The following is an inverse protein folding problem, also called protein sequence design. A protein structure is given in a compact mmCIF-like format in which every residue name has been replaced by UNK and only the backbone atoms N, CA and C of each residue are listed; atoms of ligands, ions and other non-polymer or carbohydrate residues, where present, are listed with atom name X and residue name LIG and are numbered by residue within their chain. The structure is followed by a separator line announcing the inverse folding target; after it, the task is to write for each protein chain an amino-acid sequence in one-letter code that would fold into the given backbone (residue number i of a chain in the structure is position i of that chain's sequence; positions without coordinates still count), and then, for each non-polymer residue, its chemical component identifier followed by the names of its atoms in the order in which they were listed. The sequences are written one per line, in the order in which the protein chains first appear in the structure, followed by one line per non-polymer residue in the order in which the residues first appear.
data_IF_717252971154
#
_entry.id   IF_717252971154
#
_cell.length_a   1.000
_cell.length_b   1.000
_cell.length_c   1.000
_cell.angle_alpha   90.00
_cell.angle_beta   90.00
_cell.angle_gamma   90.00
#
_symmetry.space_group_name_H-M   'P 1'
#
loop_
_entity.id
_entity.type
_entity.pdbx_description
1 polymer ?
#
# COMPACT_ATOMS: atom_id res chain seq x y z
N UNK A 1 11.95 -5.05 12.25
CA UNK A 1 12.29 -4.89 10.79
C UNK A 1 10.58 -4.16 10.07
N UNK A 2 10.42 -3.17 9.06
CA UNK A 2 9.42 -2.81 8.74
C UNK A 2 9.32 -2.95 7.08
N UNK A 3 8.26 -4.27 7.02
CA UNK A 3 7.78 -4.61 6.08
C UNK A 3 6.94 -4.09 5.20
N UNK A 4 7.52 -2.91 3.80
CA UNK A 4 6.24 -2.34 3.30
C UNK A 4 5.96 -2.82 1.94
N UNK A 5 4.80 -2.59 1.24
CA UNK A 5 4.16 -2.54 -0.02
C UNK A 5 3.33 -1.19 -0.94
N UNK A 6 3.54 -1.06 -1.73
CA UNK A 6 3.17 0.41 -1.99
C UNK A 6 3.31 0.55 -3.30
N UNK A 7 1.90 1.51 -4.08
CA UNK A 7 1.79 1.59 -5.31
C UNK A 7 2.65 3.17 -5.31
N UNK A 8 1.88 4.25 -4.93
CA UNK A 8 2.50 5.53 -4.89
C UNK A 8 3.13 6.28 -3.81
N UNK A 9 3.92 5.58 -3.19
CA UNK A 9 4.75 5.95 -1.99
C UNK A 9 4.13 6.03 -0.88
N UNK A 10 2.69 6.14 -0.66
CA UNK A 10 2.31 6.51 0.69
C UNK A 10 2.77 5.86 1.73
N UNK A 11 2.61 4.21 1.89
CA UNK A 11 2.76 3.34 2.62
C UNK A 11 4.75 3.09 3.18
N UNK A 12 5.33 3.50 1.88
CA UNK A 12 6.84 3.73 1.46
C UNK A 12 7.21 5.18 3.05
N UNK A 13 6.16 6.04 2.09
CA UNK A 13 6.53 7.13 3.11
C UNK A 13 6.64 7.05 4.67
N UNK A 14 5.46 6.66 5.08
CA UNK A 14 4.89 6.28 6.69
C UNK A 14 6.04 5.05 7.25
N UNK A 15 6.37 3.83 6.55
CA UNK A 15 7.71 2.86 6.58
C UNK A 15 8.75 3.59 7.08
N UNK A 16 9.20 4.67 6.41
CA UNK A 16 10.75 5.55 6.46
C UNK A 16 10.21 5.99 7.49
N UNK A 17 9.57 6.83 7.67
CA UNK A 17 9.43 7.75 9.15
C UNK A 17 9.44 7.17 10.05
N UNK A 18 8.53 5.55 10.42
CA UNK A 18 8.70 5.27 12.22
C UNK A 18 10.16 4.73 12.15
N UNK A 19 10.65 4.18 10.31
CA UNK A 19 12.13 3.32 10.88
C UNK A 19 12.83 4.31 11.49
N UNK A 20 13.28 5.36 10.62
CA UNK A 20 14.01 6.69 11.04
C UNK A 20 14.07 6.58 12.56
N UNK A 21 12.97 6.81 13.44
CA UNK A 21 12.42 7.03 14.97
C UNK A 21 12.81 6.01 15.36
N UNK A 22 12.88 4.50 15.38
CA UNK A 22 12.93 3.69 15.68
C UNK A 22 14.19 3.05 15.78
N UNK A 23 14.71 3.48 14.93
CA UNK A 23 15.92 2.81 14.04
C UNK A 23 16.11 1.86 14.05
N UNK A 24 15.32 0.96 12.58
CA UNK A 24 15.11 -0.24 12.45
C UNK A 24 14.96 -0.32 10.85
N UNK A 25 15.11 -1.47 10.16
CA UNK A 25 15.18 -1.82 8.78
C UNK A 25 13.75 -1.40 8.08
N UNK A 26 14.26 -0.78 6.72
CA UNK A 26 12.93 -1.18 5.86
C UNK A 26 12.85 -1.89 4.47
N UNK A 27 12.09 -2.76 4.41
CA UNK A 27 11.94 -3.93 3.50
C UNK A 27 11.10 -3.72 2.45
N UNK A 28 10.89 -3.79 1.27
CA UNK A 28 10.01 -3.53 -0.02
C UNK A 28 9.35 -5.01 -0.02
N UNK A 29 8.30 -4.89 0.16
CA UNK A 29 7.84 -6.29 -0.26
C UNK A 29 7.55 -6.05 -1.95
N UNK A 30 6.85 -4.79 -2.30
CA UNK A 30 7.31 -4.61 -3.66
C UNK A 30 8.05 -5.88 -4.21
N UNK A 31 9.51 -5.62 -4.10
CA UNK A 31 10.36 -6.63 -4.54
C UNK A 31 10.69 -7.48 -4.19
N UNK A 32 9.86 -8.09 -3.45
CA UNK A 32 9.71 -9.89 -2.61
C UNK A 32 8.46 -10.08 -3.69
N UNK A 33 7.45 -9.71 -3.80
CA UNK A 33 6.57 -10.03 -4.82
C UNK A 33 7.21 -10.01 -6.15
N UNK A 34 7.90 -8.87 -6.96
CA UNK A 34 7.96 -8.86 -8.41
C UNK A 34 9.37 -9.43 -8.76
N UNK A 35 10.20 -10.27 -7.59
CA UNK A 35 11.48 -11.19 -7.69
C UNK A 35 11.60 -12.19 -7.39
N UNK A 36 10.34 -12.84 -7.04
CA UNK A 36 10.02 -14.05 -6.13
C UNK A 36 10.98 -14.36 -5.19
N UNK A 37 11.11 -13.35 -4.40
CA UNK A 37 12.06 -13.51 -3.39
C UNK A 37 12.04 -14.53 -1.88
N UNK A 38 12.72 -14.91 -1.18
CA UNK A 38 12.19 -15.71 -0.50
C UNK A 38 11.08 -14.78 1.07
N UNK A 39 10.15 -16.07 1.76
CA UNK A 39 9.36 -15.16 2.53
C UNK A 39 9.60 -15.26 4.29
N UNK A 40 10.52 -15.41 4.18
CA UNK A 40 11.30 -15.50 5.25
C UNK A 40 11.85 -14.03 6.19
N UNK A 41 11.75 -13.81 7.36
CA UNK A 41 12.13 -12.78 7.56
C UNK A 41 12.47 -12.57 9.14
N UNK A 42 13.51 -12.39 9.04
CA UNK A 42 14.39 -12.53 10.78
C UNK A 42 14.96 -11.24 11.39
N UNK A 43 14.16 -10.92 12.66
CA UNK A 43 13.84 -9.72 13.43
C UNK A 43 14.41 -10.09 14.83
N UNK A 44 14.84 -9.34 15.89
CA UNK A 44 14.89 -9.45 16.96
C UNK A 44 14.06 -8.34 17.75
N UNK A 45 13.54 -7.24 16.92
CA UNK A 45 12.68 -6.41 17.19
C UNK A 45 11.38 -7.03 16.59
N UNK A 46 10.22 -6.34 17.23
CA UNK A 46 9.06 -6.53 16.64
C UNK A 46 8.78 -6.16 14.99
N UNK A 47 7.58 -6.96 14.07
CA UNK A 47 7.53 -6.56 13.08
C UNK A 47 6.33 -5.69 12.61
N UNK A 48 7.26 -5.05 11.42
CA UNK A 48 5.93 -4.03 11.40
C UNK A 48 5.48 -3.76 9.82
N UNK A 49 3.81 -3.96 9.48
CA UNK A 49 3.88 -3.92 8.16
C UNK A 49 2.70 -3.14 8.04
N UNK A 50 3.67 -2.47 6.48
CA UNK A 50 2.63 -1.24 6.28
C UNK A 50 2.24 -1.18 4.76
N UNK A 51 0.76 -1.33 4.67
CA UNK A 51 0.32 -0.91 3.54
C UNK A 51 -1.10 -0.41 3.23
N UNK A 52 -1.18 0.23 2.04
CA UNK A 52 -2.47 0.65 1.27
C UNK A 52 -3.81 -0.14 1.67
N UNK A 53 -4.91 0.76 2.02
CA UNK A 53 -6.07 -0.05 2.35
C UNK A 53 -6.60 0.02 0.88
N UNK A 54 -7.10 -1.22 0.56
CA UNK A 54 -7.77 -1.53 -1.11
C UNK A 54 -9.04 -1.95 -0.59
N UNK A 55 -10.66 -1.24 -0.81
CA UNK A 55 -11.57 -1.78 0.04
C UNK A 55 -11.61 -2.32 1.18
N UNK A 56 -11.00 -1.41 2.37
CA UNK A 56 -11.05 -1.71 3.72
C UNK A 56 -10.26 -3.10 4.15
N UNK A 57 -9.21 -3.08 3.39
CA UNK A 57 -8.37 -4.46 3.85
C UNK A 57 -6.96 -3.99 3.16
N UNK A 58 -5.99 -5.01 3.42
CA UNK A 58 -4.43 -4.87 2.77
C UNK A 58 -5.07 -5.43 1.44
N UNK A 59 -4.06 -5.89 0.23
CA UNK A 59 -4.14 -5.98 -0.82
C UNK A 59 -4.40 -7.57 -0.62
N UNK A 60 -5.02 -8.11 -1.21
CA UNK A 60 -5.32 -9.73 -1.03
C UNK A 60 -3.73 -10.56 -1.43
N UNK A 61 -2.68 -9.71 -2.13
CA UNK A 61 -1.40 -10.78 -2.35
C UNK A 61 -0.80 -9.99 -1.34
N UNK A 62 -0.51 -8.92 -0.50
CA UNK A 62 -0.46 -8.83 1.18
C UNK A 62 -0.50 -9.72 2.06
N UNK A 63 -1.92 -9.88 2.18
CA UNK A 63 -2.31 -10.63 2.73
C UNK A 63 -2.05 -12.39 2.91
N UNK A 64 -2.28 -12.42 1.38
CA UNK A 64 -1.36 -14.34 1.29
C UNK A 64 0.42 -13.88 1.61
N UNK A 65 0.92 -13.29 1.18
CA UNK A 65 2.14 -12.95 1.57
C UNK A 65 2.70 -12.90 3.37
N UNK A 66 1.83 -12.23 3.62
CA UNK A 66 2.26 -12.56 5.23
C UNK A 66 1.64 -13.95 5.65
N UNK A 67 0.97 -14.43 5.45
CA UNK A 67 0.16 -15.46 5.66
C UNK A 67 0.69 -17.08 5.43
N UNK A 68 1.38 -16.95 4.30
CA UNK A 68 3.08 -17.79 3.76
C UNK A 68 4.04 -17.10 4.50
N UNK A 69 4.58 -15.99 5.24
CA UNK A 69 5.66 -15.80 5.12
C UNK A 69 6.55 -16.52 6.78
N UNK A 70 7.47 -16.89 6.89
CA UNK A 70 8.50 -17.10 8.02
C UNK A 70 8.61 -15.72 8.71
N UNK A 71 8.29 -16.18 9.79
CA UNK A 71 8.80 -14.71 11.07
C UNK A 71 9.51 -15.68 11.77
N UNK A 72 10.83 -15.40 11.99
CA UNK A 72 11.99 -15.76 12.72
C UNK A 72 12.43 -15.02 14.06
N UNK A 73 12.32 -15.47 15.22
CA UNK A 73 13.23 -14.21 16.00
C UNK A 73 12.37 -13.89 17.07
N UNK A 74 11.50 -12.38 16.79
CA UNK A 74 10.85 -11.58 17.50
C UNK A 74 9.32 -12.35 16.69
N UNK A 75 7.99 -12.56 18.09
CA UNK A 75 6.92 -13.00 17.30
C UNK A 75 5.69 -11.80 17.52
N UNK A 76 6.29 -11.03 17.62
CA UNK A 76 5.10 -9.65 17.69
C UNK A 76 5.54 -9.01 16.73
N UNK A 77 4.12 -8.32 16.23
CA UNK A 77 3.71 -7.54 14.90
C UNK A 77 2.98 -6.41 14.82
N UNK A 78 2.77 -5.13 14.58
CA UNK A 78 2.30 -4.41 14.02
C UNK A 78 1.62 -4.14 12.96
N UNK A 79 0.60 -3.72 13.02
CA UNK A 79 0.15 -3.54 10.95
C UNK A 79 -0.41 -1.78 10.77
N UNK A 80 -0.19 -1.43 10.08
CA UNK A 80 -0.16 0.24 9.43
C UNK A 80 -0.86 0.27 8.22
N UNK A 81 -2.00 0.83 8.35
CA UNK A 81 -2.79 1.26 6.80
C UNK A 81 -2.78 2.42 6.63
N UNK A 82 -2.15 2.74 5.51
CA UNK A 82 -2.34 3.72 4.47
C UNK A 82 -3.34 3.82 4.22
N UNK A 83 -4.24 4.93 4.09
CA UNK A 83 -5.34 5.33 3.87
C UNK A 83 -6.20 7.12 3.43
N UNK A 84 -7.04 7.07 2.42
CA UNK A 84 -7.17 8.46 2.33
C UNK A 84 -8.95 8.77 3.58
N UNK A 85 -9.62 7.65 3.77
CA UNK A 85 -10.58 8.20 4.95
C UNK A 85 -10.74 7.21 6.13
N UNK A 86 -10.70 6.02 6.09
CA UNK A 86 -11.03 4.70 6.91
C UNK A 86 -10.73 3.44 6.33
N UNK A 87 -10.27 2.38 7.29
CA UNK A 87 -9.62 1.34 7.06
C UNK A 87 -10.24 -0.29 7.75
N UNK A 88 -11.95 0.09 7.48
CA UNK A 88 -12.95 -0.65 8.41
C UNK A 88 -12.70 -2.15 8.82
N UNK A 89 -12.93 -3.34 8.29
CA UNK A 89 -12.40 -4.21 9.39
C UNK A 89 -11.20 -4.86 9.33
N UNK A 90 -10.00 -4.10 8.54
CA UNK A 90 -8.44 -4.65 8.17
C UNK A 90 -8.05 -4.88 9.30
N UNK A 91 -8.02 -4.39 10.56
CA UNK A 91 -7.97 -5.02 12.05
C UNK A 91 -7.68 -6.25 12.12
N UNK A 92 -9.41 -6.84 11.84
CA UNK A 92 -10.25 -8.26 11.99
C UNK A 92 -9.29 -9.05 11.05
N UNK A 93 -8.94 -8.67 10.19
CA UNK A 93 -8.39 -9.78 9.26
C UNK A 93 -6.70 -9.66 9.48
N UNK A 94 -6.10 -8.54 10.00
CA UNK A 94 -5.12 -8.73 10.45
C UNK A 94 -4.66 -9.49 11.31
N UNK A 95 -5.29 -9.17 12.74
CA UNK A 95 -5.55 -10.39 14.08
C UNK A 95 -5.61 -11.67 13.57
N UNK A 96 -6.47 -12.00 12.60
CA UNK A 96 -6.83 -13.56 12.02
C UNK A 96 -5.62 -14.11 11.79
N UNK A 97 -4.60 -13.20 10.86
CA UNK A 97 -3.48 -13.71 10.22
C UNK A 97 -2.93 -14.18 11.45
N UNK A 98 -2.74 -13.30 12.23
CA UNK A 98 -1.50 -14.08 13.66
C UNK A 98 -2.44 -14.81 14.71
N UNK A 99 -2.88 -14.96 14.89
CA UNK A 99 -4.09 -15.73 15.29
C UNK A 99 -3.51 -16.87 14.35
N UNK A 100 -3.57 -17.29 13.13
CA UNK A 100 -3.27 -18.68 12.64
C UNK A 100 -1.90 -18.59 12.89
N UNK A 101 -0.94 -17.84 12.63
CA UNK A 101 0.82 -18.07 12.68
C UNK A 101 0.82 -18.30 14.16
N UNK A 102 0.43 -18.26 15.06
CA UNK A 102 0.86 -18.24 16.52
C UNK A 102 1.86 -16.69 17.27
N UNK A 103 1.62 -15.31 15.98
CA UNK A 103 2.16 -14.30 16.16
C UNK A 103 1.29 -13.28 17.28
N UNK A 104 1.99 -13.03 18.21
CA UNK A 104 1.31 -11.46 18.97
C UNK A 104 0.57 -10.55 17.98
N UNK A 105 -0.21 -10.04 18.14
CA UNK A 105 -0.97 -8.91 17.44
C UNK A 105 -0.90 -8.16 18.35
N UNK A 106 0.08 -7.09 18.27
CA UNK A 106 0.21 -5.64 18.75
C UNK A 106 -0.62 -4.42 18.56
N UNK A 107 -1.16 -5.30 17.60
CA UNK A 107 -2.46 -4.33 17.17
C UNK A 107 -2.39 -3.18 15.74
N UNK A 108 -3.11 -2.90 15.31
CA UNK A 108 -3.38 -1.53 14.17
C UNK A 108 -3.59 -0.62 14.02
N UNK A 109 -3.18 0.40 13.24
CA UNK A 109 -3.33 1.40 13.15
C UNK A 109 -3.77 2.03 11.72
N UNK A 110 -4.61 3.23 11.20
CA UNK A 110 -5.11 3.77 9.91
C UNK A 110 -3.92 5.13 9.63
N UNK A 111 -3.30 5.35 9.44
CA UNK A 111 -2.47 6.57 8.83
C UNK A 111 -3.22 7.52 7.52
N UNK A 112 -3.96 8.33 7.72
CA UNK A 112 -4.50 9.55 6.54
C UNK A 112 -3.19 9.53 5.53
N UNK A 113 -3.31 9.46 4.52
CA UNK A 113 -2.64 9.82 3.41
C UNK A 113 -3.36 10.85 2.63
N UNK A 114 -2.62 11.02 1.11
CA UNK A 114 -3.52 11.55 0.27
C UNK A 114 -4.21 10.61 -0.84
N UNK A 115 -5.38 11.09 -1.15
CA UNK A 115 -6.10 9.90 -2.31
C UNK A 115 -5.15 9.56 -3.13
N UNK A 116 -5.25 8.37 -3.75
CA UNK A 116 -4.48 7.60 -5.17
C UNK A 116 -5.36 7.27 -5.69
N UNK A 117 -6.68 7.30 -5.18
CA UNK A 117 -7.76 6.16 -6.40
C UNK A 117 -8.35 6.84 -7.78
N UNK A 118 -7.38 7.22 -8.88
CA UNK A 118 -6.99 8.04 -9.74
C UNK A 118 -8.73 7.94 -10.42
N UNK A 119 -9.35 6.94 -10.36
CA UNK A 119 -10.79 6.14 -11.33
C UNK A 119 -12.04 6.96 -10.17
N UNK A 120 -11.75 7.29 -9.30
CA UNK A 120 -12.69 8.06 -8.27
C UNK A 120 -12.98 9.40 -8.72
N UNK A 121 -11.83 10.47 -8.86
CA UNK A 121 -11.67 11.84 -8.80
C UNK A 121 -9.98 12.01 -8.98
N UNK A 122 -9.94 13.40 -9.34
CA UNK A 122 -9.03 14.49 -9.31
C UNK A 122 -7.84 14.33 -8.17
N UNK A 123 -6.44 13.73 -8.61
CA UNK A 123 -5.01 13.80 -8.10
C UNK A 123 -5.30 15.08 -6.78
N UNK A 124 -5.19 14.94 -5.73
CA UNK A 124 -4.66 16.17 -4.71
C UNK A 124 -3.40 16.51 -5.19
N UNK A 125 -3.66 18.12 -5.56
CA UNK A 125 -2.63 19.23 -5.80
C UNK A 125 -1.47 19.40 -4.84
N UNK A 126 -0.20 19.79 -5.39
CA UNK A 126 0.64 19.87 -4.29
C UNK A 126 0.86 20.57 -2.45
N UNK A 127 0.06 21.64 -2.51
CA UNK A 127 -0.63 22.39 -1.69
C UNK A 127 -1.40 21.37 -0.34
N UNK A 128 -2.46 20.34 -1.32
CA UNK A 128 -2.91 19.55 -0.63
C UNK A 128 -2.71 18.30 -0.06
N UNK A 129 -1.45 18.02 -0.91
CA UNK A 129 -0.86 17.14 -0.40
C UNK A 129 0.29 17.65 0.75
N UNK A 130 0.72 18.41 1.02
CA UNK A 130 1.32 18.98 1.79
C UNK A 130 0.92 18.91 2.55
N UNK A 131 -0.46 20.09 2.90
CA UNK A 131 -1.09 19.85 4.16
C UNK A 131 -1.44 19.11 4.76
N UNK A 132 -1.97 17.77 4.16
CA UNK A 132 -2.18 16.14 4.45
C UNK A 132 -1.03 15.41 4.83
N UNK A 133 -0.06 15.74 4.25
CA UNK A 133 1.17 15.15 5.17
C UNK A 133 1.67 15.91 6.32
N UNK A 134 1.60 17.16 6.25
CA UNK A 134 2.17 18.25 7.72
C UNK A 134 1.38 17.61 8.82
N UNK A 135 -0.49 17.19 8.53
CA UNK A 135 -0.97 16.47 9.40
C UNK A 135 -1.37 15.07 9.81
N UNK A 136 -0.60 14.28 9.09
CA UNK A 136 -0.64 12.91 9.19
C UNK A 136 1.44 12.66 10.09
N UNK A 137 2.22 13.82 9.74
CA UNK A 137 3.70 13.88 10.44
C UNK A 137 3.82 13.45 12.32
N UNK A 138 2.53 14.38 12.64
CA UNK A 138 2.63 14.09 13.98
C UNK A 138 2.21 12.79 14.60
N UNK A 139 0.89 12.68 13.71
CA UNK A 139 0.34 10.81 14.27
C UNK A 139 1.53 10.47 14.10
N UNK A 140 1.97 9.76 13.09
CA UNK A 140 3.29 8.80 12.61
C UNK A 140 4.49 8.63 13.61
N UNK A 141 4.79 10.21 14.26
CA UNK A 141 5.95 10.73 15.01
C UNK A 141 5.31 9.60 16.27
N UNK A 142 3.29 10.16 16.71
CA UNK A 142 3.17 9.28 18.08
C UNK A 142 2.84 7.78 18.09
N UNK A 143 2.61 7.60 16.63
CA UNK A 143 2.66 6.14 16.59
C UNK A 143 4.02 5.49 16.74
N UNK A 144 5.07 5.89 16.03
CA UNK A 144 6.29 5.13 16.34
C UNK A 144 7.12 4.97 17.84
N UNK A 145 6.18 6.18 18.60
CA UNK A 145 7.19 6.66 20.22
C UNK A 145 5.90 5.05 20.60
N UNK A 146 5.17 4.75 20.69
CA UNK A 146 4.33 4.13 20.85
C UNK A 146 4.98 2.45 20.81
N UNK A 147 4.98 2.30 19.30
CA UNK A 147 5.88 1.57 19.09
C UNK A 147 7.20 0.98 19.66
N UNK A 148 8.14 2.18 19.76
CA UNK A 148 9.44 2.01 20.53
C UNK A 148 9.42 2.08 21.83
N UNK A 149 7.98 2.11 22.63
CA UNK A 149 8.31 1.81 23.92
C UNK A 149 7.17 0.48 24.06
N UNK A 150 7.34 -0.63 22.90
CA UNK A 150 6.41 -1.57 23.07
C UNK A 150 4.88 -1.76 23.29
N UNK A 151 3.91 -0.28 23.31
CA UNK A 151 2.75 -0.17 23.48
C UNK A 151 2.32 -0.94 22.37
N UNK A 152 0.70 -1.38 22.88
CA UNK A 152 -0.38 -1.84 22.18
C UNK A 152 -0.59 -0.37 21.34
N UNK A 153 -1.46 -0.70 19.78
CA UNK A 153 -1.95 0.28 19.22
C UNK A 153 -3.13 0.06 18.74
N UNK A 154 -4.64 0.98 18.45
CA UNK A 154 -5.70 0.51 18.74
C UNK A 154 -5.73 1.36 17.10
N UNK A 155 -6.78 0.96 16.66
CA UNK A 155 -7.75 1.98 15.19
C UNK A 155 -8.21 2.91 16.00
N UNK A 156 -8.37 3.92 15.32
CA UNK A 156 -8.73 5.25 15.71
C UNK A 156 -9.88 5.61 15.02
N UNK A 157 -10.22 5.34 13.26
CA UNK A 157 -11.19 5.80 12.49
C UNK A 157 -11.92 5.18 13.00
N UNK A 158 -13.36 6.01 12.27
CA UNK A 158 -14.69 5.78 12.82
C UNK A 158 -15.31 5.26 11.02
N UNK A 159 -15.50 3.90 10.97
CA UNK A 159 -15.94 2.77 9.88
C UNK A 159 -17.63 2.43 10.39
N UNK A 160 -18.51 3.36 10.14
CA UNK A 160 -20.00 2.77 10.14
C UNK A 160 -20.23 1.68 9.49
N UNK A 161 -21.00 0.83 9.97
CA UNK A 161 -21.51 -0.75 9.26
C UNK A 161 -20.25 -0.84 8.70
N UNK A 162 -19.49 -1.27 9.47
CA UNK A 162 -18.19 -1.80 8.86
C UNK A 162 -18.20 -3.72 8.61
N UNK A 163 -19.10 -3.85 9.67
CA UNK A 163 -19.20 -5.98 9.98
C UNK A 163 -20.00 -6.36 8.93
N UNK A 164 -20.75 -5.44 8.37
CA UNK A 164 -21.57 -5.71 7.21
C UNK A 164 -20.99 -5.85 6.12
N UNK A 165 -20.15 -4.80 5.53
CA UNK A 165 -20.16 -4.36 4.31
C UNK A 165 -18.38 -5.02 3.49
N UNK A 166 -17.39 -5.05 4.93
CA UNK A 166 -15.99 -5.62 4.59
C UNK A 166 -15.95 -6.57 3.83
N UNK A 167 -16.56 -7.94 4.33
CA UNK A 167 -16.17 -9.29 2.98
C UNK A 167 -16.95 -8.86 1.94
N UNK A 168 -18.52 -8.53 2.34
CA UNK A 168 -19.01 -8.61 0.63
C UNK A 168 -18.44 -7.51 -0.40
N UNK A 169 -18.40 -6.49 0.44
CA UNK A 169 -17.40 -5.48 -0.99
C UNK A 169 -16.17 -6.28 -1.48
N UNK A 170 -15.33 -6.30 -0.52
CA UNK A 170 -13.79 -6.93 -0.66
C UNK A 170 -13.65 -7.88 -1.74
N UNK A 171 -15.14 -8.91 -1.72
CA UNK A 171 -14.75 -9.98 -2.42
C UNK A 171 -15.39 -9.36 -4.06
N UNK A 172 -16.49 -8.96 -3.65
CA UNK A 172 -16.91 -8.25 -4.81
C UNK A 172 -16.19 -6.79 -6.08
N UNK A 173 -15.46 -6.74 -4.94
CA UNK A 173 -14.22 -5.56 -5.89
C UNK A 173 -12.97 -6.31 -6.47
N UNK A 174 -12.22 -7.52 -5.73
CA UNK A 174 -11.80 -7.85 -6.19
C UNK A 174 -11.86 -9.17 -7.62
N UNK A 175 -13.54 -9.68 -7.30
CA UNK A 175 -14.10 -10.28 -8.53
C UNK A 175 -14.68 -9.61 -9.54
N UNK A 176 -14.56 -8.63 -9.58
CA UNK A 176 -15.94 -7.72 -10.75
C UNK A 176 -14.80 -6.34 -11.17
N UNK A 177 -13.82 -5.76 -10.03
CA UNK A 177 -13.46 -4.51 -10.42
C UNK A 177 -11.58 -4.35 -10.56
N UNK A 178 -11.30 -5.61 -10.41
CA UNK A 178 -9.74 -5.78 -10.32
C UNK A 178 -9.58 -5.81 -11.81
N UNK A 179 -9.15 -4.91 -12.84
CA UNK A 179 -8.48 -5.60 -14.36
C UNK A 179 -8.13 -4.80 -14.75
N UNK A 180 -7.02 -4.99 -15.64
CA UNK A 180 -6.49 -3.96 -16.84
C UNK A 180 -7.21 -3.69 -18.03
N UNK A 181 -7.88 -4.58 -18.37
CA UNK A 181 -8.62 -5.10 -19.66
C UNK A 181 -9.14 -3.14 -20.16
N UNK A 182 -9.40 -2.66 -19.33
CA UNK A 182 -9.81 -0.99 -19.76
C UNK A 182 -8.66 -0.03 -19.87
N UNK A 183 -7.31 -1.02 -19.30
CA UNK A 183 -5.90 -0.01 -19.78
C UNK A 183 -5.94 0.43 -21.04
N UNK A 184 -5.58 1.78 -21.45
CA UNK A 184 -5.15 2.03 -22.85
C UNK A 184 -4.06 3.23 -22.31
N UNK A 185 -3.39 2.71 -23.84
CA UNK A 185 -2.04 3.36 -23.54
C UNK A 185 -1.87 4.64 -25.04
N UNK A 186 -2.11 5.57 -24.84
CA UNK A 186 -2.06 7.03 -26.00
C UNK A 186 -0.56 6.95 -26.66
N UNK A 187 -0.71 7.96 -27.46
CA UNK A 187 0.66 8.23 -28.11
C UNK A 187 1.81 9.07 -28.10
N UNK A 188 1.55 9.90 -26.46
CA UNK A 188 2.57 10.33 -25.51
C UNK A 188 3.29 9.09 -24.73
N UNK A 189 3.27 7.68 -25.12
CA UNK A 189 4.40 6.63 -24.73
C UNK A 189 5.47 7.01 -25.11
N UNK A 190 6.36 7.22 -24.41
CA UNK A 190 7.50 7.46 -24.79
C UNK A 190 9.11 5.72 -25.05
N UNK A 191 8.15 4.98 -24.29
CA UNK A 191 8.88 3.65 -24.15
C UNK A 191 9.66 3.57 -22.88
N UNK A 192 9.82 4.42 -22.21
CA UNK A 192 11.17 4.45 -20.90
C UNK A 192 11.03 3.57 -19.84
N UNK A 193 9.66 2.44 -19.97
CA UNK A 193 9.82 1.34 -19.07
C UNK A 193 9.27 0.83 -17.94
N UNK A 194 9.27 2.50 -17.40
CA UNK A 194 8.44 3.03 -15.81
C UNK A 194 7.67 2.07 -15.54
N UNK A 195 6.58 1.72 -16.11
CA UNK A 195 5.09 1.23 -15.72
C UNK A 195 5.32 -0.18 -15.48
N UNK A 196 6.74 -0.75 -16.17
CA UNK A 196 7.18 -2.48 -16.01
C UNK A 196 8.04 -2.33 -14.76
N UNK A 197 8.62 -1.53 -14.62
CA UNK A 197 9.71 -1.60 -13.66
C UNK A 197 8.73 -1.07 -12.17
N UNK A 198 7.70 -0.27 -12.34
CA UNK A 198 7.20 -0.08 -11.08
C UNK A 198 5.77 -0.93 -10.79
N UNK A 199 5.46 -2.00 -11.71
CA UNK A 199 4.53 -2.84 -11.48
C UNK A 199 4.91 -3.70 -10.97
N UNK A 200 4.58 -4.49 -9.14
CA UNK A 200 5.31 -5.13 -8.32
C UNK A 200 4.69 -6.64 -9.07
N UNK A 201 3.74 -6.85 -9.40
CA UNK A 201 3.18 -7.94 -9.70
C UNK A 201 3.36 -8.78 -11.76
N UNK A 202 4.41 -7.83 -12.64
CA UNK A 202 4.53 -8.13 -13.12
C UNK A 202 3.79 -8.42 -14.75
N UNK A 203 2.54 -7.37 -13.71
CA UNK A 203 1.47 -7.16 -15.10
C UNK A 203 1.87 -6.94 -16.23
N UNK A 204 2.82 -5.48 -16.56
CA UNK A 204 3.18 -4.56 -17.30
C UNK A 204 4.46 -5.42 -18.05
N UNK A 205 4.57 -5.67 -19.11
CA UNK A 205 5.28 -5.88 -19.98
C UNK A 205 5.59 -5.04 -21.47
N UNK A 206 6.91 -4.84 -21.40
CA UNK A 206 6.87 -3.97 -22.98
C UNK A 206 7.42 -4.90 -23.93
N UNK A 207 6.42 -5.06 -24.99
CA UNK A 207 6.42 -5.81 -26.48
C UNK A 207 6.06 -4.60 -27.48
N UNK A 208 6.84 -4.79 -28.30
CA UNK A 208 6.84 -3.83 -30.04
C UNK A 208 6.60 -2.37 -29.82
N UNK A 209 7.15 -1.37 -28.38
CA UNK A 209 7.89 -0.27 -28.25
C UNK A 209 6.84 0.11 -27.36
N UNK A 210 5.68 -0.39 -26.92
CA UNK A 210 4.59 -0.38 -26.00
C UNK A 210 4.46 -1.11 -24.84
N UNK A 211 4.15 -0.62 -23.92
CA UNK A 211 3.17 -1.53 -22.66
C UNK A 211 2.19 -2.05 -22.95
N UNK A 212 2.00 -3.68 -22.67
CA UNK A 212 1.32 -4.50 -22.56
C UNK A 212 0.67 -4.75 -21.27
N UNK A 213 -0.58 -5.03 -20.99
CA UNK A 213 -0.94 -5.65 -19.65
C UNK A 213 -1.26 -6.85 -19.69
N UNK A 214 -1.22 -7.77 -18.75
CA UNK A 214 -1.66 -8.83 -18.33
C UNK A 214 -3.17 -8.79 -17.55
N UNK A 215 -3.34 -10.00 -17.10
CA UNK A 215 -4.61 -10.60 -16.03
C UNK A 215 -4.52 -10.54 -14.43
N UNK A 216 -2.97 -10.29 -13.99
CA UNK A 216 -2.17 -10.37 -12.75
C UNK A 216 -2.27 -8.88 -11.71
N UNK A 217 -3.09 -8.02 -12.41
CA UNK A 217 -3.21 -6.64 -12.18
C UNK A 217 -3.94 -6.74 -10.84
N UNK A 218 -3.68 -5.99 -9.73
CA UNK A 218 -4.41 -5.53 -8.41
C UNK A 218 -4.57 -4.31 -8.15
N UNK A 219 -4.82 -3.55 -9.24
CA UNK A 219 -5.55 -1.93 -9.62
C UNK A 219 -4.83 -1.02 -8.67
N UNK A 220 -3.18 -1.14 -8.26
CA UNK A 220 -2.40 -0.26 -7.70
C UNK A 220 -2.00 0.84 -8.50
N UNK A 221 -2.98 0.51 -9.25
CA UNK A 221 -2.26 1.99 -10.73
C UNK A 221 -1.22 2.91 -10.65
N UNK A 222 0.21 1.97 -10.30
CA UNK A 222 1.62 2.60 -9.88
C UNK A 222 1.89 3.29 -10.99
N UNK A 223 1.59 2.20 -12.64
CA UNK A 223 1.55 2.19 -13.73
C UNK A 223 1.08 3.97 -14.33
N UNK A 224 0.28 3.92 -13.80
CA UNK A 224 -0.25 5.50 -14.42
C UNK A 224 -0.12 6.23 -13.52
N UNK A 225 0.12 6.36 -12.15
CA UNK A 225 1.16 7.35 -11.41
C UNK A 225 2.18 7.73 -11.90
N UNK A 226 3.32 6.21 -12.38
CA UNK A 226 4.58 6.93 -12.19
C UNK A 226 4.56 7.16 -14.27
N UNK A 227 4.05 7.07 -15.05
CA UNK A 227 3.79 7.70 -16.31
C UNK A 227 4.16 9.07 -16.24
N UNK A 228 5.55 9.31 -16.63
CA UNK A 228 6.01 10.79 -17.22
C UNK A 228 5.31 11.29 -17.92
N UNK A 229 4.76 10.60 -19.23
CA UNK A 229 3.77 11.59 -19.91
C UNK A 229 2.42 10.89 -19.95
N UNK A 230 2.15 10.77 -18.93
CA UNK A 230 0.62 10.16 -18.01
C UNK A 230 -0.28 9.42 -19.62
N UNK A 231 0.99 8.57 -20.60
CA UNK A 231 0.17 8.12 -21.79
C UNK A 231 -0.64 6.70 -21.16
N UNK A 232 -0.61 6.11 -20.26
CA UNK A 232 -1.05 5.39 -19.18
C UNK A 232 -2.83 5.36 -18.85
N UNK A 233 -4.06 4.89 -19.06
CA UNK A 233 -4.88 5.60 -18.86
C UNK A 233 -5.77 4.49 -18.73
N UNK A 234 -7.25 4.57 -17.69
CA UNK A 234 -8.47 3.98 -17.72
C UNK A 234 -9.85 4.71 -18.75
N UNK A 235 -10.05 4.00 -19.86
CA UNK A 235 -10.85 4.41 -20.82
C UNK A 235 -12.11 4.94 -19.84
N UNK A 236 -12.35 6.36 -20.17
CA UNK A 236 -13.46 6.89 -19.71
C UNK A 236 -12.87 7.64 -18.08
N UNK A 237 -12.29 7.39 -17.10
CA UNK A 237 -12.07 7.65 -16.05
C UNK A 237 -10.75 8.14 -15.30
N UNK A 238 -9.79 7.69 -15.82
CA UNK A 238 -8.88 8.38 -15.14
C UNK A 238 -8.03 9.75 -16.30
N UNK A 239 -8.49 9.61 -17.85
CA UNK A 239 -7.43 11.01 -18.35
C UNK A 239 -7.19 12.29 -17.72
N UNK A 240 -8.25 13.18 -17.02
CA UNK A 240 -8.38 14.03 -16.80
C UNK A 240 -7.87 14.33 -15.33
N UNK A 241 -7.59 12.93 -14.30
CA UNK A 241 -7.63 13.00 -13.35
C UNK A 241 -6.12 13.60 -12.30
N UNK A 242 -5.11 13.46 -13.30
CA UNK A 242 -3.89 13.78 -12.85
C UNK A 242 -3.20 12.55 -12.42
N UNK A 243 -1.93 12.71 -11.76
CA UNK A 243 -0.95 12.02 -11.18
C UNK A 243 -0.48 12.35 -9.87
N UNK A 244 -0.42 11.21 -9.10
CA UNK A 244 -0.10 11.59 -7.65
C UNK A 244 1.06 10.23 -7.29
N UNK A 245 1.99 11.24 -6.88
CA UNK A 245 3.37 10.73 -6.06
C UNK A 245 3.53 11.05 -4.85
N UNK A 246 3.55 10.09 -3.71
CA UNK A 246 4.13 10.60 -2.94
C UNK A 246 5.31 11.12 -2.45
N UNK A 247 5.94 12.46 -2.34
CA UNK A 247 6.99 13.01 -1.59
C UNK A 247 8.00 11.72 -1.17
N UNK A 248 9.61 11.86 -1.42
CA UNK A 248 10.20 10.92 -0.41
C UNK A 248 10.16 11.17 0.89
N UNK A 249 10.46 10.28 2.16
CA UNK A 249 10.20 11.20 3.10
C UNK A 249 11.92 11.74 3.33
N UNK A 250 11.73 12.72 3.98
CA UNK A 250 12.58 13.34 4.20
C UNK A 250 13.20 13.71 5.43
N UNK A 251 14.21 13.41 6.42
CA UNK A 251 14.65 14.43 7.70
C UNK A 251 14.49 15.48 7.84
N UNK A 252 13.80 16.20 8.90
CA UNK A 252 13.81 17.78 8.50
C UNK A 252 14.46 18.32 10.14
#
# INVERSE_FOLDING_TARGET
MILFFTGTGNSKYVAKAIANKINDEVVSLNNVIKYTMAKTFRSDKPFIIVAPIYAWRFPAIIEDLISKAEFIGNNEIYFIGTMESQSGNCYKYCKKICDKKGLIFKGFYGVKMPGNYVISKAMPDKDKVNEILNAANPVIEKLAEKIKNDENIEKDDKTPFSWLLSSAVNGAFNKFMVSSKNFVVSDRCITCGKCEKCCPVNNVKIRDGKPKFGDKCINCYSCIHHCPKEAINIKGKSENNGRYLCPEYNEK
#
